data_IF_299624570601
#
_entry.id   IF_299624570601
#
_cell.length_a   1.000
_cell.length_b   1.000
_cell.length_c   1.000
_cell.angle_alpha   90.00
_cell.angle_beta   90.00
_cell.angle_gamma   90.00
#
_symmetry.space_group_name_H-M   'P 1'
#
loop_
_entity.id
_entity.type
_entity.pdbx_description
1 polymer ?
#
# COMPACT_ATOMS: atom_id res chain seq x y z
N UNK A 1 -15.93 -28.31 8.55
CA UNK A 1 -16.72 -27.06 8.74
C UNK A 1 -15.30 -26.41 8.30
N UNK A 2 -15.58 -25.05 7.22
CA UNK A 2 -13.98 -25.37 6.51
C UNK A 2 -13.93 -23.34 7.29
N UNK A 3 -13.01 -23.10 8.00
CA UNK A 3 -12.32 -21.88 9.02
C UNK A 3 -12.55 -20.60 7.85
N UNK A 4 -12.54 -20.37 6.90
CA UNK A 4 -11.92 -20.41 5.48
C UNK A 4 -12.92 -19.48 4.66
N UNK A 5 -14.20 -20.37 4.85
CA UNK A 5 -15.34 -20.84 3.81
C UNK A 5 -15.81 -18.97 3.18
N UNK A 6 -15.49 -18.63 4.13
CA UNK A 6 -16.05 -16.40 3.51
C UNK A 6 -15.17 -16.06 3.68
N UNK A 7 -13.78 -16.50 2.87
CA UNK A 7 -12.44 -15.65 1.90
C UNK A 7 -12.50 -16.12 0.81
N UNK A 8 -12.62 -14.04 0.29
CA UNK A 8 -12.32 -14.26 -1.05
C UNK A 8 -11.19 -14.34 -1.48
N UNK A 9 -10.80 -15.05 -2.96
CA UNK A 9 -9.37 -15.30 -3.04
C UNK A 9 -9.16 -15.04 -4.63
N UNK A 10 -8.28 -13.87 -4.99
CA UNK A 10 -8.04 -13.43 -6.65
C UNK A 10 -6.56 -13.60 -6.61
N UNK A 11 -6.35 -13.39 -7.85
CA UNK A 11 -4.50 -13.62 -8.61
C UNK A 11 -4.74 -12.45 -9.13
N UNK A 12 -3.28 -12.07 -8.91
CA UNK A 12 -2.60 -11.61 -10.24
C UNK A 12 -1.43 -12.22 -10.82
N UNK A 13 -1.72 -12.16 -12.02
CA UNK A 13 -0.31 -12.76 -12.90
C UNK A 13 0.58 -11.51 -13.02
N UNK A 14 2.05 -12.10 -12.86
CA UNK A 14 2.90 -11.58 -13.42
C UNK A 14 3.56 -11.75 -14.19
N UNK A 15 4.91 -11.05 -14.82
CA UNK A 15 5.48 -11.91 -16.15
C UNK A 15 6.54 -12.32 -15.74
N UNK A 16 7.71 -11.94 -14.42
CA UNK A 16 8.78 -12.09 -14.01
C UNK A 16 8.95 -11.89 -12.15
N UNK A 17 9.64 -12.73 -11.76
CA UNK A 17 9.82 -12.34 -9.74
C UNK A 17 10.06 -10.53 -9.39
N UNK A 18 10.62 -9.99 -10.62
CA UNK A 18 11.22 -8.83 -10.10
C UNK A 18 10.02 -7.84 -10.20
N UNK A 19 8.80 -8.28 -11.04
CA UNK A 19 7.62 -7.51 -11.48
C UNK A 19 6.59 -7.81 -10.42
N UNK A 20 6.40 -9.03 -9.72
CA UNK A 20 5.82 -8.95 -8.62
C UNK A 20 5.60 -7.35 -7.39
N UNK A 21 7.10 -6.84 -7.04
CA UNK A 21 7.05 -5.69 -6.11
C UNK A 21 6.74 -4.83 -6.87
N UNK A 22 7.10 -3.87 -7.87
CA UNK A 22 5.83 -3.13 -8.57
C UNK A 22 4.47 -2.73 -8.95
N UNK A 23 4.06 -4.38 -9.26
CA UNK A 23 2.32 -4.99 -8.99
C UNK A 23 2.03 -4.98 -7.75
N UNK A 24 2.56 -4.66 -6.75
CA UNK A 24 2.20 -4.98 -5.20
C UNK A 24 2.55 -3.50 -4.89
N UNK A 25 3.35 -2.38 -5.16
CA UNK A 25 3.41 -1.04 -5.10
C UNK A 25 1.72 -0.60 -5.91
N UNK A 26 1.29 -0.78 -7.11
CA UNK A 26 0.53 0.06 -7.92
C UNK A 26 -0.97 -0.62 -7.30
N UNK A 27 -0.69 -2.01 -6.68
CA UNK A 27 -2.04 -2.20 -6.18
C UNK A 27 -1.82 -1.29 -4.73
N UNK A 28 -1.14 -1.37 -3.70
CA UNK A 28 -1.08 -0.62 -2.99
C UNK A 28 -1.51 1.33 -2.60
N UNK A 29 -1.15 1.74 -4.50
CA UNK A 29 -1.34 3.05 -4.55
C UNK A 29 -2.62 3.10 -5.12
N UNK A 30 -3.70 1.99 -5.65
CA UNK A 30 -5.25 2.21 -5.92
C UNK A 30 -5.99 2.43 -4.83
N UNK A 31 -5.44 1.36 -4.08
CA UNK A 31 -6.03 1.33 -2.78
C UNK A 31 -5.67 2.37 -1.28
N UNK A 32 -5.84 3.50 -2.22
CA UNK A 32 -5.33 4.23 -1.10
C UNK A 32 -6.39 5.39 -0.60
N UNK A 33 -7.44 4.89 -1.55
CA UNK A 33 -8.55 5.68 -2.02
C UNK A 33 -9.24 5.39 -0.11
N UNK A 34 -9.07 4.68 0.52
CA UNK A 34 -9.50 4.90 2.05
C UNK A 34 -8.90 4.32 2.98
N UNK A 35 -8.67 4.05 4.05
CA UNK A 35 -7.87 3.93 5.36
C UNK A 35 -7.99 2.30 4.79
N UNK A 36 -6.80 0.89 4.97
CA UNK A 36 -6.79 -0.02 5.15
C UNK A 36 -5.89 -0.38 5.20
N UNK A 37 -5.86 -1.54 6.24
CA UNK A 37 -4.99 -2.46 7.19
C UNK A 37 -4.44 -3.55 6.30
N UNK A 38 -3.35 -3.95 6.24
CA UNK A 38 -2.77 -4.88 4.83
C UNK A 38 -1.80 -5.65 5.48
N UNK A 39 -2.29 -7.18 5.30
CA UNK A 39 -0.82 -8.40 5.59
C UNK A 39 -0.23 -8.44 4.62
N UNK A 40 1.08 -9.02 4.71
CA UNK A 40 1.54 -8.95 3.29
C UNK A 40 2.56 -10.20 3.65
N UNK A 41 2.32 -11.62 3.45
CA UNK A 41 3.44 -12.52 3.99
C UNK A 41 4.15 -12.85 2.44
N UNK A 42 5.44 -13.25 3.02
CA UNK A 42 6.47 -13.07 2.17
C UNK A 42 6.94 -14.93 2.53
N UNK A 43 7.78 -15.51 1.45
CA UNK A 43 8.47 -16.94 2.20
C UNK A 43 9.79 -16.56 2.12
N UNK A 44 10.14 -15.62 2.05
CA UNK A 44 12.17 -15.29 2.36
C UNK A 44 12.24 -14.15 2.81
N UNK A 45 13.26 -14.35 3.64
CA UNK A 45 14.14 -12.89 4.17
C UNK A 45 14.37 -11.15 3.06
N UNK A 46 14.68 -11.89 1.85
CA UNK A 46 15.25 -11.20 1.07
C UNK A 46 13.93 -10.60 0.52
N UNK A 47 13.14 -11.05 0.02
CA UNK A 47 11.80 -10.84 -0.60
C UNK A 47 10.80 -9.94 0.17
N UNK A 48 11.00 -9.66 1.80
CA UNK A 48 10.50 -8.78 2.39
C UNK A 48 11.25 -7.93 2.87
N UNK A 49 12.29 -7.74 2.64
CA UNK A 49 13.68 -6.58 2.80
C UNK A 49 13.65 -5.81 1.66
N UNK A 50 13.64 -6.62 0.32
CA UNK A 50 13.51 -5.51 -0.47
C UNK A 50 12.06 -5.21 -0.81
N UNK A 51 10.72 -5.77 -0.66
CA UNK A 51 9.34 -5.15 0.02
C UNK A 51 9.06 -4.02 1.28
N UNK A 52 10.30 -4.23 1.72
CA UNK A 52 10.24 -2.83 2.68
C UNK A 52 10.80 -1.79 2.44
N UNK A 53 12.14 -1.88 1.88
CA UNK A 53 12.98 -1.07 1.35
C UNK A 53 12.21 -0.08 0.45
N UNK A 54 11.24 -0.81 -0.49
CA UNK A 54 10.54 -0.22 -1.92
C UNK A 54 8.94 0.66 -1.17
N UNK A 55 8.44 -0.32 -0.24
CA UNK A 55 7.29 0.32 0.62
C UNK A 55 7.55 1.62 1.26
N UNK A 56 8.66 2.03 1.63
CA UNK A 56 9.41 3.39 2.25
C UNK A 56 9.36 4.56 1.46
N UNK A 57 9.22 4.12 0.20
CA UNK A 57 9.02 5.32 -1.25
C UNK A 57 7.75 5.99 -0.51
N UNK A 58 6.12 5.13 -0.39
CA UNK A 58 5.36 5.61 0.12
C UNK A 58 4.85 6.53 1.19
N UNK A 59 4.68 7.53 1.03
CA UNK A 59 5.04 8.73 2.01
C UNK A 59 3.29 8.51 2.95
N UNK A 60 2.74 7.99 2.66
CA UNK A 60 1.24 7.51 3.22
C UNK A 60 0.54 5.91 3.63
N UNK A 61 2.09 5.52 3.96
CA UNK A 61 1.98 3.84 4.12
C UNK A 61 2.97 3.93 5.33
N UNK A 62 2.24 3.17 6.47
CA UNK A 62 3.10 3.30 7.56
C UNK A 62 3.38 1.26 7.78
N UNK A 63 4.59 0.72 7.60
CA UNK A 63 5.18 -0.34 7.80
C UNK A 63 5.74 -1.04 9.15
N UNK A 64 4.84 -2.35 9.81
CA UNK A 64 5.65 -3.36 10.60
C UNK A 64 5.95 -4.12 10.19
N UNK A 65 7.53 -4.79 10.54
CA UNK A 65 8.23 -5.50 9.81
C UNK A 65 7.88 -6.68 10.97
N UNK A 66 7.98 -8.16 10.79
CA UNK A 66 8.20 -9.39 11.60
C UNK A 66 9.37 -10.07 10.67
N UNK A 67 10.28 -10.06 10.83
CA UNK A 67 11.20 -11.68 10.17
C UNK A 67 11.39 -12.37 11.77
N UNK A 68 12.23 -13.89 11.18
CA UNK A 68 12.28 -14.77 12.74
C UNK A 68 13.85 -14.17 12.92
N UNK A 69 14.34 -13.42 13.25
CA UNK A 69 15.86 -12.85 13.09
C UNK A 69 15.74 -11.75 14.24
N UNK A 70 14.67 -11.35 14.85
CA UNK A 70 14.15 -10.17 15.33
C UNK A 70 14.17 -10.55 16.93
N UNK A 71 14.33 -10.49 18.05
CA UNK A 71 14.27 -10.71 19.71
C UNK A 71 12.54 -11.10 19.34
N UNK A 72 12.20 -12.42 20.38
CA UNK A 72 10.68 -12.56 20.79
C UNK A 72 10.03 -11.24 21.15
N UNK A 73 10.70 -10.07 22.53
CA UNK A 73 10.25 -9.31 22.51
C UNK A 73 10.00 -8.21 21.62
N UNK A 74 11.07 -7.70 20.63
CA UNK A 74 10.60 -6.83 19.86
C UNK A 74 9.60 -6.95 18.39
N UNK A 75 9.86 -8.92 18.01
CA UNK A 75 8.25 -8.62 17.29
C UNK A 75 7.18 -8.57 18.44
N UNK A 76 6.92 -9.36 19.40
CA UNK A 76 5.56 -8.60 20.10
C UNK A 76 5.35 -7.36 20.44
N UNK A 77 6.69 -6.45 20.38
CA UNK A 77 6.35 -4.90 20.75
C UNK A 77 5.54 -4.26 19.31
N UNK A 78 6.21 -4.87 18.00
CA UNK A 78 6.01 -4.22 17.07
C UNK A 78 4.55 -4.75 16.27
N UNK A 79 4.40 -6.24 17.05
CA UNK A 79 3.27 -6.44 16.69
C UNK A 79 1.74 -5.75 17.59
N UNK A 80 2.36 -5.77 18.81
CA UNK A 80 1.03 -4.84 19.29
C UNK A 80 0.74 -3.43 19.31
N UNK A 81 2.10 -2.89 18.76
CA UNK A 81 1.58 -1.79 18.07
C UNK A 81 1.10 -1.69 16.61
N UNK A 82 1.22 -2.67 16.25
CA UNK A 82 0.22 -2.77 14.94
C UNK A 82 -1.27 -3.34 15.17
N UNK A 83 -1.38 -4.11 16.27
CA UNK A 83 -2.40 -4.62 16.73
C UNK A 83 -2.91 -3.05 17.36
N UNK A 84 -2.45 -2.24 18.04
CA UNK A 84 -3.22 -0.80 18.68
C UNK A 84 -3.90 -0.36 17.54
N UNK A 85 -2.78 0.14 15.83
CA UNK A 85 -3.78 0.87 14.92
C UNK A 85 -4.20 0.59 14.12
N UNK A 86 -4.07 -0.33 14.27
CA UNK A 86 -5.66 -1.27 13.11
C UNK A 86 -6.69 -1.10 14.20
N UNK A 87 -6.81 -0.73 15.74
CA UNK A 87 -8.43 -1.20 16.76
C UNK A 87 -8.67 0.74 16.73
N UNK A 88 -7.52 1.52 17.00
CA UNK A 88 -7.71 2.88 17.28
C UNK A 88 -7.06 3.40 15.71
N UNK A 89 -7.66 3.54 14.89
CA UNK A 89 -7.23 4.18 13.13
C UNK A 89 -7.29 5.60 13.34
N UNK A 90 -6.05 6.28 13.58
CA UNK A 90 -6.56 7.58 14.12
C UNK A 90 -7.09 8.64 13.38
N UNK A 91 -8.02 8.95 13.89
CA UNK A 91 -9.49 9.59 13.67
C UNK A 91 -9.49 10.15 12.13
N UNK A 92 -9.62 8.94 11.28
CA UNK A 92 -10.27 9.44 10.11
C UNK A 92 -11.72 9.45 9.18
N UNK A 93 -12.03 10.06 10.69
CA UNK A 93 -13.16 10.49 10.81
C UNK A 93 -13.84 11.97 10.81
N UNK A 94 -12.40 12.81 10.88
CA UNK A 94 -12.99 14.42 11.05
C UNK A 94 -12.84 14.90 10.07
N UNK A 95 -12.39 14.58 8.45
CA UNK A 95 -12.07 15.17 7.28
C UNK A 95 -12.52 14.17 6.22
N UNK A 96 -14.20 13.96 6.13
CA UNK A 96 -15.14 13.58 5.21
C UNK A 96 -16.20 14.64 5.16
N UNK A 97 -16.16 15.89 5.75
CA UNK A 97 -16.90 17.49 5.61
C UNK A 97 -16.82 18.24 5.31
N UNK A 98 -16.08 18.13 3.80
CA UNK A 98 -15.47 19.54 3.31
C UNK A 98 -15.16 18.43 1.95
N UNK A 99 -16.22 18.24 1.02
CA UNK A 99 -16.62 18.24 -0.29
C UNK A 99 -18.07 18.77 -0.46
N UNK A 100 -18.56 19.78 0.26
CA UNK A 100 -19.58 21.04 -0.21
C UNK A 100 -18.47 22.33 -1.02
N UNK A 101 -18.81 21.36 -2.21
CA UNK A 101 -18.38 22.61 -3.55
C UNK A 101 -19.37 23.48 -3.28
N UNK A 102 -19.53 25.06 -2.80
CA UNK A 102 -20.59 25.72 -3.15
C UNK A 102 -21.32 25.83 -4.67
N UNK A 103 -21.75 25.82 -5.35
CA UNK A 103 -22.58 25.61 -6.52
C UNK A 103 -22.06 27.14 -7.17
N UNK A 104 -21.44 27.84 -7.79
CA UNK A 104 -20.53 28.70 -7.99
C UNK A 104 -22.06 29.44 -9.34
N UNK A 105 -23.06 29.60 -9.08
CA UNK A 105 -24.57 30.17 -10.29
C UNK A 105 -23.42 31.31 -11.09
N UNK A 106 -22.70 31.62 -11.90
CA UNK A 106 -22.98 32.83 -12.56
C UNK A 106 -23.67 32.48 -13.60
N UNK A 107 -25.31 33.49 -13.04
CA UNK A 107 -25.84 33.40 -14.38
C UNK A 107 -26.53 34.97 -14.61
N UNK A 108 -25.83 35.50 -15.48
CA UNK A 108 -26.17 36.78 -15.88
C UNK A 108 -25.31 37.30 -17.34
N UNK A 109 -26.30 37.38 -18.48
CA UNK A 109 -25.89 37.81 -19.83
C UNK A 109 -26.03 39.22 -20.09
N UNK A 110 -24.90 39.35 -20.95
CA UNK A 110 -25.09 40.88 -21.85
C UNK A 110 -24.41 41.14 -23.17
N UNK A 111 -25.25 40.87 -24.49
CA UNK A 111 -24.01 41.68 -25.65
C UNK A 111 -23.28 42.78 -25.40
N UNK A 112 -22.44 43.34 -26.08
CA UNK A 112 -22.15 42.56 -27.35
C UNK A 112 -20.87 43.27 -27.63
N UNK A 113 -20.14 43.26 -29.11
CA UNK A 113 -20.06 42.73 -30.39
C UNK A 113 -19.17 42.08 -31.52
N UNK A 114 -18.69 42.58 -32.66
CA UNK A 114 -18.17 42.36 -33.55
C UNK A 114 -16.87 42.38 -33.86
N UNK A 115 -15.99 41.71 -34.53
CA UNK A 115 -14.77 42.07 -34.73
C UNK A 115 -13.78 40.57 -35.19
N UNK A 116 -13.41 40.37 -36.21
CA UNK A 116 -12.50 39.47 -36.79
C UNK A 116 -11.83 39.80 -38.45
N UNK A 117 -10.53 39.37 -38.63
CA UNK A 117 -9.81 38.12 -38.44
C UNK A 117 -8.52 38.84 -37.74
N UNK A 118 -7.73 37.86 -37.42
CA UNK A 118 -6.34 37.39 -38.73
C UNK A 118 -5.69 36.32 -38.20
N UNK A 119 -5.47 35.10 -38.64
CA UNK A 119 -4.75 34.13 -38.20
C UNK A 119 -3.11 34.27 -38.37
N UNK A 120 -2.31 34.21 -37.94
CA UNK A 120 -1.03 33.94 -37.96
C UNK A 120 -0.29 33.13 -37.37
N UNK A 121 0.74 32.05 -37.62
CA UNK A 121 1.19 30.75 -36.49
C UNK A 121 3.10 30.60 -37.37
N UNK A 122 3.99 31.22 -36.54
CA UNK A 122 5.42 30.70 -36.74
C UNK A 122 5.50 30.26 -35.31
N UNK A 123 6.54 29.46 -35.26
CA UNK A 123 7.29 28.20 -34.35
C UNK A 123 8.64 28.71 -34.27
N UNK A 124 8.84 27.77 -33.38
CA UNK A 124 10.76 27.30 -33.18
C UNK A 124 11.65 28.40 -32.65
N UNK A 125 12.29 28.15 -31.30
CA UNK A 125 13.55 28.40 -30.77
C UNK A 125 14.58 29.07 -31.95
N UNK A 126 15.77 29.00 -31.47
CA UNK A 126 17.24 28.62 -30.85
C UNK A 126 17.99 29.44 -30.43
N UNK A 127 18.94 28.81 -29.66
CA UNK A 127 20.27 29.30 -28.98
C UNK A 127 20.15 29.90 -27.96
N UNK A 128 21.20 30.29 -26.83
CA UNK A 128 22.36 29.37 -26.38
C UNK A 128 23.53 29.63 -25.55
N UNK A 129 23.85 29.41 -24.68
CA UNK A 129 24.82 29.46 -24.08
C UNK A 129 26.16 28.93 -24.41
N UNK A 130 27.63 29.92 -24.33
CA UNK A 130 27.99 29.69 -23.05
C UNK A 130 29.07 30.92 -22.46
N UNK A 131 29.68 30.81 -21.34
CA UNK A 131 31.16 31.04 -21.30
C UNK A 131 31.44 32.40 -19.90
N UNK A 132 32.54 31.79 -18.96
CA UNK A 132 32.54 32.94 -18.67
C UNK A 132 33.95 33.58 -18.59
N UNK A 133 34.45 34.17 -17.96
CA UNK A 133 35.86 33.61 -16.57
C UNK A 133 35.76 34.43 -15.61
N UNK A 134 36.51 33.76 -14.65
CA UNK A 134 37.60 34.40 -13.47
C UNK A 134 36.98 34.98 -12.57
N UNK A 135 37.49 34.97 -11.51
CA UNK A 135 38.71 33.74 -10.48
C UNK A 135 38.61 34.46 -8.91
N UNK A 136 39.96 34.22 -7.93
CA UNK A 136 40.19 33.92 -7.21
C UNK A 136 39.79 34.02 -5.96
N UNK A 137 40.51 33.55 -4.83
CA UNK A 137 39.68 33.20 -3.59
C UNK A 137 39.91 34.01 -2.06
N UNK A 138 39.46 33.77 -1.35
CA UNK A 138 39.91 34.10 0.46
C UNK A 138 39.40 33.25 1.28
N UNK A 139 39.96 32.65 2.89
CA UNK A 139 39.08 32.44 3.76
C UNK A 139 38.87 33.44 4.70
N UNK A 140 37.98 33.19 5.16
CA UNK A 140 37.43 33.66 6.92
C UNK A 140 36.33 33.23 7.37
N UNK A 141 36.90 33.50 8.83
CA UNK A 141 35.54 32.97 10.21
C UNK A 141 34.91 34.20 10.34
N UNK A 142 33.76 33.75 11.08
CA UNK A 142 32.49 35.30 11.37
C UNK A 142 31.50 35.14 11.89
N UNK A 143 31.19 34.90 13.44
CA UNK A 143 29.55 34.70 13.79
C UNK A 143 28.99 35.66 13.44
N UNK A 144 27.56 35.53 13.90
CA UNK A 144 26.66 35.88 14.44
C UNK A 144 25.15 36.64 13.96
N UNK A 145 23.84 35.80 14.16
CA UNK A 145 22.43 36.35 14.77
C UNK A 145 22.07 36.15 13.33
N UNK A 146 20.49 35.93 13.35
CA UNK A 146 19.30 36.14 12.95
C UNK A 146 19.35 34.82 11.53
N UNK A 147 18.28 33.98 11.40
CA UNK A 147 16.59 34.61 11.88
C UNK A 147 15.92 33.45 12.61
N UNK A 148 14.64 33.69 13.46
CA UNK A 148 13.63 32.64 13.44
C UNK A 148 12.73 32.22 12.45
N UNK A 149 13.93 31.18 11.77
CA UNK A 149 12.68 30.68 10.66
C UNK A 149 11.28 30.12 11.29
N UNK A 150 10.13 30.68 11.46
CA UNK A 150 9.07 29.93 11.57
C UNK A 150 9.11 29.04 10.85
N UNK A 151 9.06 27.32 11.47
CA UNK A 151 8.97 26.36 10.60
C UNK A 151 7.07 26.10 10.03
N UNK A 152 6.55 25.91 9.16
CA UNK A 152 5.28 26.07 8.89
C UNK A 152 5.47 24.14 9.68
N UNK A 153 4.12 24.39 10.26
CA UNK A 153 3.36 23.35 11.31
C UNK A 153 3.43 21.76 10.11
N UNK A 154 4.27 21.09 10.14
CA UNK A 154 4.10 20.11 9.13
C UNK A 154 3.02 19.02 9.46
N UNK A 155 1.91 19.38 8.34
CA UNK A 155 1.26 19.01 8.17
C UNK A 155 1.09 17.14 8.58
N UNK A 156 0.95 16.52 9.15
CA UNK A 156 0.33 15.00 9.70
C UNK A 156 0.52 14.55 8.07
N UNK A 157 0.95 14.12 7.31
CA UNK A 157 0.82 13.35 6.03
C UNK A 157 -0.30 12.34 6.94
N UNK A 158 -1.19 12.30 6.10
CA UNK A 158 -2.90 11.22 6.65
C UNK A 158 -1.82 9.83 5.41
N UNK A 159 -1.98 8.94 6.92
CA UNK A 159 -1.55 7.49 6.77
C UNK A 159 -3.01 6.87 6.40
N UNK A 160 -2.50 6.08 4.92
CA UNK A 160 -3.58 5.48 4.66
C UNK A 160 -3.93 4.14 4.23
N UNK A 161 -2.82 3.22 4.61
CA UNK A 161 -2.24 1.87 4.67
C UNK A 161 -1.76 2.02 5.83
N UNK A 162 -1.78 0.77 6.78
CA UNK A 162 -0.88 0.44 7.91
C UNK A 162 -0.78 -1.35 6.93
N UNK A 163 0.58 -1.46 7.21
CA UNK A 163 1.10 -2.75 5.94
C UNK A 163 2.13 -3.78 7.13
N UNK A 164 1.11 -5.16 7.79
CA UNK A 164 2.46 -5.45 7.99
C UNK A 164 3.09 -6.77 6.94
N UNK A 165 4.58 -6.40 7.43
CA UNK A 165 4.92 -7.25 6.04
C UNK A 165 6.05 -8.99 7.62
N UNK A 166 5.77 -9.64 6.73
CA UNK A 166 5.73 -10.69 7.66
C UNK A 166 6.37 -11.90 7.08
N UNK A 167 7.49 -13.10 7.34
CA UNK A 167 7.91 -14.24 6.61
C UNK A 167 6.76 -14.93 7.28
N UNK A 168 7.06 -16.43 7.04
CA UNK A 168 6.27 -17.64 7.04
C UNK A 168 7.06 -18.42 8.26
N UNK A 169 8.11 -17.93 8.28
CA UNK A 169 9.37 -18.76 9.65
C UNK A 169 8.51 -17.64 10.94
N UNK A 170 8.92 -16.19 10.58
CA UNK A 170 7.52 -15.79 11.28
C UNK A 170 6.58 -15.69 12.18
N UNK A 171 5.72 -16.10 11.16
CA UNK A 171 4.40 -16.74 11.36
C UNK A 171 4.25 -18.29 12.18
N UNK A 172 4.85 -18.78 12.57
CA UNK A 172 5.39 -20.23 13.02
C UNK A 172 6.20 -20.11 14.19
N UNK A 173 6.36 -18.91 14.87
CA UNK A 173 7.39 -18.25 15.86
C UNK A 173 6.64 -17.02 16.85
N UNK A 174 5.55 -17.18 16.28
CA UNK A 174 4.28 -16.37 17.24
C UNK A 174 3.21 -16.89 17.62
N UNK A 175 2.66 -16.65 19.14
CA UNK A 175 1.83 -17.81 19.90
C UNK A 175 0.54 -17.04 19.03
N UNK A 176 0.00 -18.50 19.58
CA UNK A 176 -1.36 -18.41 18.82
C UNK A 176 -2.54 -17.23 19.55
N UNK A 177 -2.32 -17.20 20.67
CA UNK A 177 -2.67 -16.00 21.56
C UNK A 177 -3.17 -14.39 20.59
N UNK A 178 -1.81 -14.35 20.45
CA UNK A 178 -1.64 -12.56 19.18
C UNK A 178 -2.73 -12.92 17.73
N UNK A 179 -3.43 -13.92 17.39
CA UNK A 179 -4.42 -14.19 16.28
C UNK A 179 -5.74 -14.25 16.82
N UNK A 180 -6.45 -14.28 15.79
CA UNK A 180 -5.92 -13.95 14.32
C UNK A 180 -5.97 -11.63 14.73
N UNK A 181 -5.34 -11.59 13.28
CA UNK A 181 -5.41 -9.84 12.86
C UNK A 181 -6.81 -9.51 12.47
N UNK A 182 -7.25 -10.34 11.53
CA UNK A 182 -8.74 -10.09 11.16
C UNK A 182 -9.06 -8.81 10.10
N UNK A 183 -7.53 -8.77 9.60
CA UNK A 183 -7.16 -7.70 8.24
C UNK A 183 -8.45 -8.24 7.43
N UNK A 184 -8.64 -6.83 6.63
CA UNK A 184 -9.55 -7.37 5.53
C UNK A 184 -8.89 -7.40 4.33
N UNK A 185 -7.59 -7.64 3.95
CA UNK A 185 -6.49 -8.10 3.10
C UNK A 185 -5.48 -8.62 3.47
N UNK A 186 -5.04 -9.74 2.75
CA UNK A 186 -4.04 -10.48 3.21
C UNK A 186 -3.37 -10.88 1.29
N UNK A 187 -2.21 -10.21 1.61
CA UNK A 187 -1.08 -10.44 0.07
C UNK A 187 -0.41 -11.28 0.22
N UNK A 188 -0.40 -12.74 -0.38
CA UNK A 188 0.68 -13.74 -1.04
C UNK A 188 1.46 -13.48 -1.77
N UNK A 189 2.73 -12.55 -1.09
CA UNK A 189 3.77 -11.89 -2.56
C UNK A 189 4.21 -13.77 -2.90
N UNK A 190 4.72 -14.81 -2.27
CA UNK A 190 5.08 -15.76 -2.57
C UNK A 190 3.84 -16.68 -2.45
N UNK A 191 3.86 -17.64 -2.96
CA UNK A 191 3.13 -18.63 -3.40
C UNK A 191 3.26 -19.93 -2.06
N UNK A 192 2.09 -20.07 -1.10
CA UNK A 192 2.49 -21.28 -0.08
C UNK A 192 2.04 -22.57 -0.57
N UNK A 193 2.55 -23.10 -1.15
CA UNK A 193 2.99 -24.43 -1.74
C UNK A 193 2.52 -25.30 -0.79
N UNK A 194 2.69 -25.35 0.77
CA UNK A 194 2.10 -26.28 1.52
C UNK A 194 0.82 -25.76 2.42
N UNK A 195 0.29 -26.69 2.83
CA UNK A 195 -1.24 -26.31 2.94
C UNK A 195 -1.13 -25.97 4.69
N UNK A 196 0.13 -26.29 5.52
CA UNK A 196 0.05 -25.72 6.77
C UNK A 196 0.84 -24.63 7.09
N UNK A 197 1.35 -23.91 5.71
CA UNK A 197 1.94 -22.28 5.70
C UNK A 197 0.41 -21.75 5.05
N UNK A 198 -0.39 -22.44 4.51
CA UNK A 198 -1.65 -21.59 3.58
C UNK A 198 -2.57 -21.24 4.92
N UNK A 199 -3.14 -22.43 5.28
CA UNK A 199 -3.84 -22.50 6.53
C UNK A 199 -3.09 -21.44 7.78
N UNK A 200 -2.10 -21.46 7.61
CA UNK A 200 -1.31 -20.37 8.69
C UNK A 200 -1.83 -19.03 8.69
N UNK A 201 -1.22 -18.43 7.22
CA UNK A 201 -1.14 -17.50 6.73
C UNK A 201 -2.98 -16.87 6.62
N UNK A 202 -3.58 -17.57 6.44
CA UNK A 202 -5.36 -17.34 6.28
C UNK A 202 -5.76 -17.24 7.72
N UNK A 203 -5.37 -17.92 8.56
CA UNK A 203 -5.60 -18.49 9.97
C UNK A 203 -5.18 -17.43 11.06
N UNK A 204 -3.47 -16.74 10.83
CA UNK A 204 -3.15 -15.58 11.32
C UNK A 204 -3.83 -13.94 11.10
N UNK A 205 -3.72 -13.90 9.51
CA UNK A 205 -3.79 -12.37 9.44
C UNK A 205 -5.39 -12.74 9.12
N UNK A 206 -6.39 -13.31 8.30
CA UNK A 206 -7.72 -12.96 8.14
C UNK A 206 -8.30 -13.55 9.14
N UNK A 207 -7.86 -14.53 9.77
CA UNK A 207 -8.95 -15.08 10.98
C UNK A 207 -9.91 -16.16 10.37
N UNK A 208 -10.74 -16.97 11.72
CA UNK A 208 -11.27 -18.45 11.27
C UNK A 208 -12.80 -17.42 11.47
N UNK A 209 -13.44 -16.92 12.07
CA UNK A 209 -14.56 -16.59 12.25
C UNK A 209 -15.20 -14.69 11.66
N UNK A 210 -16.48 -15.59 10.75
CA UNK A 210 -17.15 -14.50 10.51
C UNK A 210 -17.74 -13.65 11.26
N UNK A 211 -16.90 -12.90 12.31
CA UNK A 211 -17.13 -11.46 12.54
C UNK A 211 -19.27 -10.91 12.16
N UNK A 212 -20.28 -10.84 13.42
CA UNK A 212 -21.24 -10.47 12.51
C UNK A 212 -21.04 -8.74 12.27
N UNK A 213 -21.42 -8.91 10.76
CA UNK A 213 -21.04 -7.37 10.44
C UNK A 213 -19.67 -7.20 9.94
N UNK A 214 -19.14 -7.90 9.74
CA UNK A 214 -17.68 -7.72 9.13
C UNK A 214 -17.74 -8.17 7.48
N UNK A 215 -17.26 -7.53 6.75
CA UNK A 215 -16.84 -7.87 4.97
C UNK A 215 -16.40 -9.54 5.59
N UNK A 216 -16.63 -10.25 4.10
CA UNK A 216 -15.26 -11.50 4.15
C UNK A 216 -14.03 -10.62 3.90
N UNK A 217 -12.86 -11.36 4.52
CA UNK A 217 -11.70 -11.10 4.29
C UNK A 217 -11.08 -11.88 2.97
N UNK A 218 -10.13 -10.94 2.53
CA UNK A 218 -9.70 -11.26 1.05
C UNK A 218 -7.99 -11.56 0.71
N UNK A 219 -7.78 -12.96 0.30
CA UNK A 219 -6.59 -13.35 0.01
C UNK A 219 -6.40 -13.13 -1.69
N UNK A 220 -4.87 -11.86 -1.98
CA UNK A 220 -4.30 -12.07 -3.18
C UNK A 220 -3.11 -12.80 -3.04
N UNK A 221 -3.06 -13.78 -4.44
CA UNK A 221 -2.06 -14.29 -4.50
C UNK A 221 -1.33 -13.52 -5.86
N UNK A 222 0.01 -13.19 -5.40
CA UNK A 222 1.08 -12.82 -6.82
C UNK A 222 1.90 -14.13 -7.40
N UNK A 223 1.51 -14.75 -8.56
CA UNK A 223 1.87 -15.82 -9.45
C UNK A 223 2.80 -15.17 -10.64
N UNK A 224 4.02 -15.84 -10.59
CA UNK A 224 4.58 -15.24 -11.74
C UNK A 224 4.69 -16.53 -12.79
N UNK A 225 4.92 -16.07 -14.04
CA UNK A 225 4.98 -16.97 -15.37
C UNK A 225 5.86 -17.95 -14.95
N UNK A 226 5.45 -19.58 -14.95
CA UNK A 226 5.79 -20.40 -14.39
C UNK A 226 5.59 -21.35 -13.21
N UNK A 227 5.24 -20.16 -12.36
CA UNK A 227 4.30 -20.93 -10.99
C UNK A 227 3.43 -21.61 -11.22
N UNK A 228 2.75 -22.11 -12.13
CA UNK A 228 1.39 -22.25 -12.77
C UNK A 228 1.06 -23.85 -11.88
N UNK A 229 1.83 -24.50 -11.78
CA UNK A 229 2.05 -25.88 -11.21
C UNK A 229 1.42 -25.44 -9.70
N UNK A 230 2.65 -24.45 -8.89
CA UNK A 230 2.52 -24.46 -7.73
C UNK A 230 1.26 -23.52 -7.20
N UNK A 231 0.69 -22.59 -8.66
CA UNK A 231 -0.94 -22.29 -8.12
C UNK A 231 -2.00 -23.26 -7.84
N UNK A 232 -1.91 -24.24 -8.98
CA UNK A 232 -2.88 -25.75 -8.83
C UNK A 232 -2.84 -25.81 -7.33
N UNK A 233 -1.29 -26.26 -6.74
CA UNK A 233 -1.57 -26.72 -5.75
C UNK A 233 -1.89 -26.22 -4.63
N UNK A 234 -1.81 -24.70 -4.76
CA UNK A 234 -2.49 -23.70 -3.60
C UNK A 234 -4.00 -23.71 -4.10
N UNK A 235 -4.70 -23.75 -4.94
CA UNK A 235 -6.27 -23.85 -5.73
C UNK A 235 -6.73 -25.55 -5.26
N UNK A 236 -5.57 -26.50 -4.77
CA UNK A 236 -6.21 -27.59 -4.50
C UNK A 236 -6.15 -27.73 -2.78
N UNK A 237 -5.90 -26.38 -1.92
CA UNK A 237 -5.96 -26.16 -0.68
C UNK A 237 -7.34 -25.60 -0.15
N UNK A 238 -8.32 -25.03 -1.52
CA UNK A 238 -9.56 -25.02 -1.03
C UNK A 238 -10.41 -25.92 -1.09
N UNK A 239 -11.51 -25.92 0.04
CA UNK A 239 -12.64 -26.97 -0.21
C UNK A 239 -13.49 -26.60 -0.83
N UNK A 240 -13.92 -25.42 -1.15
CA UNK A 240 -14.84 -25.05 -1.57
C UNK A 240 -14.41 -23.36 -2.48
N UNK A 241 -14.96 -22.92 -3.35
CA UNK A 241 -14.86 -21.63 -3.69
C UNK A 241 -13.85 -21.99 -5.22
N UNK A 242 -13.52 -20.73 -6.14
CA UNK A 242 -12.36 -20.66 -7.19
C UNK A 242 -11.45 -19.37 -6.28
N UNK A 243 -10.18 -19.21 -6.83
CA UNK A 243 -9.38 -18.55 -7.13
C UNK A 243 -9.44 -17.19 -8.32
N UNK A 244 -10.24 -16.38 -8.28
CA UNK A 244 -10.40 -15.27 -9.58
C UNK A 244 -9.65 -14.93 -9.98
N UNK A 245 -9.54 -14.18 -11.10
CA UNK A 245 -8.55 -13.14 -11.74
C UNK A 245 -9.21 -11.70 -10.74
N UNK A 246 -8.20 -10.93 -10.50
CA UNK A 246 -8.05 -10.02 -9.52
C UNK A 246 -9.17 -8.51 -10.81
N UNK A 247 -10.28 -8.00 -10.77
CA UNK A 247 -10.89 -7.09 -11.48
C UNK A 247 -9.81 -5.91 -11.95
N UNK A 248 -10.30 -5.31 -12.80
CA UNK A 248 -9.52 -4.18 -13.32
C UNK A 248 -9.52 -2.59 -12.47
N UNK A 249 -10.38 -2.65 -11.74
CA UNK A 249 -10.54 -1.95 -10.66
C UNK A 249 -10.48 -2.27 -9.23
N UNK A 250 -9.65 -2.39 -8.51
CA UNK A 250 -9.11 -3.38 -7.50
C UNK A 250 -10.17 -2.99 -6.49
N UNK A 251 -10.53 -1.88 -6.34
CA UNK A 251 -11.60 -1.07 -5.61
C UNK A 251 -12.89 -2.41 -5.19
N UNK A 252 -12.89 -3.04 -6.40
CA UNK A 252 -14.26 -3.72 -6.34
C UNK A 252 -14.15 -4.92 -5.40
N UNK A 253 -13.20 -5.58 -5.26
CA UNK A 253 -13.45 -6.89 -4.31
C UNK A 253 -13.79 -6.41 -3.21
N UNK A 254 -13.87 -4.92 -2.48
CA UNK A 254 -14.71 -5.07 -0.73
C UNK A 254 -15.82 -4.72 -1.49
N UNK A 255 -16.79 -4.24 -2.83
CA UNK A 255 -18.37 -3.65 -2.40
C UNK A 255 -19.49 -4.98 -2.43
N UNK A 256 -18.35 -6.43 -2.91
CA UNK A 256 -19.30 -7.62 -2.91
C UNK A 256 -19.42 -8.38 -2.17
#
# INVERSE_FOLDING_TARGET
MDRHANVKHYYVAVGNQDSKLPTVLDLLLALQSRPLSIGIVCGSRDGLDKLAQSLQTLRSTEIHILHSDLPAEERLALLAEFQRRIAEPEEAAAATSLLELPECNLAAEAQNDSGAPTIDYVHQALYGSPSQPAAAAAANTGTTQASASTQPVSRKQRQLAEVLLVTDACLRALEEDSAPLNLPLLIHFDLPIRKDAWLRRLGWVLGSKAQKGRSSGIAMYCIVAGEAADFRIVEGFLASGRIEVMPVQVEEIFVQ
#
